data_IF_435708441829
#
_entry.id   IF_435708441829
#
_cell.length_a   1.000
_cell.length_b   1.000
_cell.length_c   1.000
_cell.angle_alpha   90.00
_cell.angle_beta   90.00
_cell.angle_gamma   90.00
#
_symmetry.space_group_name_H-M   'P 1'
#
loop_
_entity.id
_entity.type
_entity.pdbx_description
1 polymer ?
#
# COMPACT_ATOMS: atom_id res chain seq x y z
N UNK A 1 -20.08 6.23 -29.06
CA UNK A 1 -21.20 5.73 -27.89
C UNK A 1 -20.86 4.12 -27.32
N UNK A 2 -21.31 3.81 -26.66
CA UNK A 2 -20.85 2.84 -25.78
C UNK A 2 -22.81 1.87 -25.90
N UNK A 3 -22.54 0.69 -26.01
CA UNK A 3 -23.06 -0.53 -25.88
C UNK A 3 -23.05 -1.57 -24.49
N UNK A 4 -24.14 -2.01 -24.30
CA UNK A 4 -23.84 -2.98 -22.62
C UNK A 4 -24.48 -4.52 -23.45
N UNK A 5 -25.56 -4.22 -24.34
CA UNK A 5 -25.79 -5.66 -25.10
C UNK A 5 -26.03 -5.15 -26.21
N UNK A 6 -26.33 -5.94 -26.89
CA UNK A 6 -26.63 -5.63 -28.54
C UNK A 6 -28.16 -4.88 -28.28
N UNK A 7 -28.49 -3.94 -29.34
CA UNK A 7 -29.86 -3.49 -28.99
C UNK A 7 -29.75 -2.43 -30.34
N UNK A 8 -31.25 -1.46 -30.52
CA UNK A 8 -31.40 -0.93 -31.28
C UNK A 8 -31.12 0.47 -31.47
N UNK A 9 -30.38 1.07 -32.17
CA UNK A 9 -30.65 2.58 -32.79
C UNK A 9 -31.49 2.93 -33.48
N UNK A 10 -31.99 4.55 -33.19
CA UNK A 10 -32.76 5.34 -34.06
C UNK A 10 -31.71 6.43 -34.13
N UNK A 11 -31.69 7.20 -35.10
CA UNK A 11 -31.28 8.68 -35.32
C UNK A 11 -32.02 9.32 -36.50
N UNK A 12 -32.52 10.85 -35.92
CA UNK A 12 -33.23 11.72 -36.67
C UNK A 12 -31.89 12.29 -36.65
N UNK A 13 -31.50 12.51 -38.07
CA UNK A 13 -30.80 13.50 -38.76
C UNK A 13 -31.49 14.19 -40.25
N UNK A 14 -30.53 14.99 -41.04
CA UNK A 14 -31.14 15.91 -41.81
C UNK A 14 -31.10 15.35 -43.46
N UNK A 15 -32.30 15.41 -43.73
CA UNK A 15 -32.85 14.56 -45.22
C UNK A 15 -31.70 14.02 -45.92
N UNK A 16 -30.66 14.87 -46.13
CA UNK A 16 -29.67 14.42 -46.90
C UNK A 16 -28.45 13.27 -46.37
N UNK A 17 -28.40 12.59 -45.42
CA UNK A 17 -28.26 11.95 -44.17
C UNK A 17 -28.53 10.93 -44.98
N UNK A 18 -27.60 9.66 -44.99
CA UNK A 18 -28.23 8.37 -45.55
C UNK A 18 -27.66 7.16 -44.60
N UNK A 19 -26.38 7.16 -44.14
CA UNK A 19 -25.66 6.57 -43.91
C UNK A 19 -25.12 6.89 -42.05
N UNK A 20 -24.98 5.93 -41.34
CA UNK A 20 -24.97 5.80 -39.84
C UNK A 20 -24.08 5.44 -40.05
N UNK A 21 -22.79 5.81 -38.96
CA UNK A 21 -21.66 5.03 -38.83
C UNK A 21 -21.57 5.08 -36.97
N UNK A 22 -21.47 3.82 -36.61
CA UNK A 22 -21.21 3.87 -35.17
C UNK A 22 -19.55 3.16 -34.52
N UNK A 23 -18.76 4.19 -33.65
CA UNK A 23 -17.52 3.52 -33.40
C UNK A 23 -16.49 3.70 -34.68
N UNK A 24 -17.20 4.23 -35.74
CA UNK A 24 -15.81 4.30 -36.83
C UNK A 24 -16.05 3.09 -38.02
N UNK A 25 -17.43 2.27 -37.65
CA UNK A 25 -17.88 1.40 -38.76
C UNK A 25 -19.36 1.68 -39.23
N UNK A 26 -19.16 1.67 -40.71
CA UNK A 26 -20.73 1.95 -41.28
C UNK A 26 -21.79 0.97 -40.41
N UNK A 27 -22.88 1.45 -40.07
CA UNK A 27 -24.28 0.27 -39.68
C UNK A 27 -24.89 -0.05 -40.68
N UNK A 28 -25.98 -1.18 -40.68
CA UNK A 28 -26.82 -1.15 -41.92
C UNK A 28 -28.22 -0.32 -40.66
N UNK A 29 -28.57 0.61 -42.13
CA UNK A 29 -29.59 1.16 -41.23
C UNK A 29 -30.77 1.53 -42.25
N UNK A 30 -32.15 1.50 -41.92
CA UNK A 30 -33.56 1.56 -42.67
C UNK A 30 -34.51 2.52 -42.44
N UNK A 31 -34.61 3.48 -43.20
CA UNK A 31 -35.44 4.50 -43.70
C UNK A 31 -36.64 4.45 -42.78
N UNK A 32 -36.97 4.79 -41.73
CA UNK A 32 -38.31 5.72 -41.18
C UNK A 32 -39.64 6.20 -42.17
N UNK A 33 -40.87 5.88 -41.61
CA UNK A 33 -41.66 7.14 -42.62
C UNK A 33 -41.64 8.36 -41.84
N UNK A 34 -41.16 8.70 -40.72
CA UNK A 34 -41.21 9.93 -39.76
C UNK A 34 -39.43 10.43 -40.61
N UNK A 35 -38.67 9.67 -41.46
CA UNK A 35 -37.71 10.49 -41.80
C UNK A 35 -36.22 9.56 -41.01
N UNK A 36 -36.39 8.78 -40.05
CA UNK A 36 -35.18 8.28 -39.03
C UNK A 36 -34.76 7.27 -39.80
N UNK A 37 -33.65 7.47 -39.57
CA UNK A 37 -32.65 5.83 -39.88
C UNK A 37 -32.42 4.72 -38.68
N UNK A 38 -32.80 3.48 -38.58
CA UNK A 38 -33.29 2.95 -37.57
C UNK A 38 -31.78 1.85 -37.72
N UNK A 39 -31.21 0.96 -36.72
CA UNK A 39 -30.74 -0.05 -37.14
C UNK A 39 -30.24 -0.88 -36.12
N UNK A 40 -29.27 -1.74 -36.20
CA UNK A 40 -29.01 -2.19 -34.76
C UNK A 40 -27.35 -2.55 -34.51
N UNK A 41 -27.26 -2.25 -33.13
CA UNK A 41 -25.90 -2.44 -32.97
C UNK A 41 -25.59 -3.34 -32.14
N UNK A 42 -24.43 -3.73 -31.89
CA UNK A 42 -23.22 -5.13 -31.63
C UNK A 42 -23.32 -4.84 -29.53
N UNK A 43 -23.72 -5.72 -29.31
CA UNK A 43 -23.06 -6.08 -27.81
C UNK A 43 -21.55 -5.62 -27.53
N UNK A 44 -21.33 -6.39 -26.17
CA UNK A 44 -19.88 -6.78 -25.86
C UNK A 44 -20.05 -8.55 -26.51
N UNK A 45 -18.08 -8.05 -26.41
CA UNK A 45 -17.58 -9.46 -27.15
C UNK A 45 -16.96 -10.20 -25.95
N UNK A 46 -17.73 -11.56 -25.79
CA UNK A 46 -16.97 -12.56 -24.89
C UNK A 46 -15.37 -12.43 -24.71
N UNK A 47 -15.16 -12.52 -23.30
CA UNK A 47 -14.11 -12.31 -23.09
C UNK A 47 -13.34 -13.18 -21.48
N UNK A 48 -12.33 -14.28 -21.41
CA UNK A 48 -12.24 -14.12 -19.58
C UNK A 48 -10.71 -13.71 -19.08
N UNK A 49 -10.91 -13.57 -17.67
CA UNK A 49 -9.74 -13.26 -16.91
C UNK A 49 -8.47 -14.57 -16.69
N UNK A 50 -7.28 -14.21 -16.75
CA UNK A 50 -6.86 -15.15 -16.45
C UNK A 50 -6.63 -15.91 -14.58
N UNK A 51 -6.42 -17.33 -14.31
CA UNK A 51 -6.67 -17.45 -12.66
C UNK A 51 -4.79 -16.63 -12.18
N UNK A 52 -4.70 -16.08 -11.17
CA UNK A 52 -3.50 -15.68 -10.81
C UNK A 52 -2.86 -17.09 -10.28
N UNK A 53 -1.56 -17.30 -10.38
CA UNK A 53 -1.13 -18.44 -10.18
C UNK A 53 0.28 -18.62 -9.82
N UNK A 54 1.33 -19.56 -9.54
CA UNK A 54 2.86 -18.93 -9.72
C UNK A 54 2.65 -17.86 -8.55
N UNK A 55 2.62 -17.85 -7.64
CA UNK A 55 2.48 -16.81 -6.47
C UNK A 55 4.20 -17.14 -6.20
N UNK A 56 5.02 -16.03 -5.61
CA UNK A 56 6.38 -15.96 -5.00
C UNK A 56 6.24 -15.40 -3.42
N UNK A 57 6.97 -15.76 -2.25
CA UNK A 57 6.59 -15.07 -0.92
C UNK A 57 8.35 -14.93 -0.73
N UNK A 58 8.14 -13.72 -0.12
CA UNK A 58 9.61 -13.57 0.68
C UNK A 58 8.92 -12.77 1.88
N UNK A 59 9.59 -12.93 2.95
CA UNK A 59 9.52 -11.93 4.25
C UNK A 59 10.74 -11.19 4.10
N UNK A 60 10.19 -9.77 4.50
CA UNK A 60 10.64 -8.87 5.55
C UNK A 60 11.35 -8.85 6.38
N UNK A 61 11.73 -7.33 6.96
CA UNK A 61 12.41 -7.34 7.95
C UNK A 61 13.76 -7.09 8.27
N UNK A 62 14.40 -7.33 7.35
CA UNK A 62 16.07 -7.12 7.87
C UNK A 62 16.40 -5.96 9.14
N UNK A 63 15.49 -4.91 8.72
CA UNK A 63 15.43 -3.73 9.74
C UNK A 63 15.62 -3.84 11.59
N UNK A 64 14.48 -4.93 11.72
CA UNK A 64 14.20 -5.45 12.70
C UNK A 64 15.26 -6.57 13.81
N UNK A 65 16.43 -6.68 12.96
CA UNK A 65 17.74 -7.35 13.38
C UNK A 65 19.03 -6.28 13.86
N UNK A 66 19.33 -7.10 14.70
CA UNK A 66 20.45 -6.11 15.29
C UNK A 66 21.54 -5.98 14.46
N UNK A 67 21.82 -7.24 13.62
CA UNK A 67 22.86 -7.33 12.94
C UNK A 67 22.88 -6.37 11.50
N UNK A 68 21.28 -5.99 11.04
CA UNK A 68 21.57 -4.87 10.55
C UNK A 68 21.79 -3.69 10.17
N UNK A 69 22.71 -3.15 9.27
CA UNK A 69 23.62 -2.00 8.86
C UNK A 69 22.85 -0.85 8.84
N UNK A 70 22.20 0.10 9.40
CA UNK A 70 21.93 1.49 9.76
C UNK A 70 22.63 2.30 9.29
N UNK A 71 23.74 2.26 9.03
CA UNK A 71 25.06 3.01 9.17
C UNK A 71 24.73 4.40 7.96
N UNK A 72 23.84 3.90 6.80
CA UNK A 72 23.56 5.18 6.13
C UNK A 72 22.09 5.86 6.33
N UNK A 73 21.53 5.63 7.33
CA UNK A 73 20.26 6.05 7.28
C UNK A 73 20.07 7.45 8.19
N UNK A 74 19.58 8.12 7.68
CA UNK A 74 19.31 9.45 8.79
C UNK A 74 19.51 9.57 9.95
N UNK A 75 20.43 10.39 10.87
CA UNK A 75 20.72 10.22 12.31
C UNK A 75 19.37 11.39 12.42
N UNK A 76 18.84 11.02 13.67
CA UNK A 76 17.56 11.60 14.78
C UNK A 76 18.34 12.87 15.30
N UNK A 77 19.29 13.56 14.88
CA UNK A 77 19.73 14.48 16.01
C UNK A 77 19.00 15.90 16.50
N UNK A 78 17.67 16.01 15.66
CA UNK A 78 17.25 17.77 15.89
C UNK A 78 17.26 18.09 17.14
N UNK A 79 17.41 18.80 17.83
CA UNK A 79 17.03 18.89 19.37
C UNK A 79 15.89 19.85 19.08
N UNK A 80 15.18 20.59 18.31
CA UNK A 80 14.31 21.46 18.15
C UNK A 80 13.18 21.05 17.12
N UNK A 81 11.89 21.41 16.75
CA UNK A 81 11.35 20.86 15.63
C UNK A 81 10.80 22.46 15.32
N UNK A 82 10.50 22.95 13.65
CA UNK A 82 9.89 24.02 13.50
C UNK A 82 8.12 23.59 13.60
N UNK A 83 7.69 22.12 13.64
CA UNK A 83 6.25 21.82 14.19
C UNK A 83 5.64 22.45 15.33
N UNK A 84 4.56 23.26 14.95
CA UNK A 84 3.87 23.56 16.52
C UNK A 84 3.66 22.18 17.62
N UNK A 85 3.71 21.44 16.85
CA UNK A 85 3.87 20.31 18.19
C UNK A 85 5.08 20.25 18.91
N UNK A 86 4.85 20.29 20.86
CA UNK A 86 5.86 19.81 21.05
C UNK A 86 6.64 18.56 21.30
N UNK A 87 7.63 18.25 20.98
CA UNK A 87 8.11 16.73 21.03
C UNK A 87 7.52 15.74 22.79
N UNK A 88 7.45 14.88 22.64
CA UNK A 88 7.29 14.41 23.68
C UNK A 88 8.55 14.05 24.27
N UNK A 89 9.86 13.59 23.35
CA UNK A 89 11.01 13.64 24.15
C UNK A 89 12.18 13.67 22.32
N UNK A 90 13.41 14.16 23.34
CA UNK A 90 14.48 14.68 22.14
C UNK A 90 15.31 13.79 22.33
N UNK A 91 15.82 13.70 20.96
CA UNK A 91 15.54 14.13 19.57
C UNK A 91 14.54 14.04 19.34
N UNK A 92 14.18 15.20 18.27
CA UNK A 92 12.91 14.72 17.73
C UNK A 92 12.66 13.89 16.91
N UNK A 93 11.72 12.92 16.51
CA UNK A 93 11.63 11.73 16.21
C UNK A 93 10.36 11.95 14.65
N UNK A 94 9.56 13.30 14.46
CA UNK A 94 9.04 13.18 13.75
C UNK A 94 9.53 12.76 12.28
N UNK A 95 8.82 12.43 11.29
CA UNK A 95 9.08 12.06 9.66
C UNK A 95 9.54 12.88 9.25
N UNK A 96 8.32 14.10 8.97
CA UNK A 96 8.22 15.26 8.24
C UNK A 96 9.59 16.07 8.55
N UNK A 97 10.35 15.77 9.67
CA UNK A 97 11.18 17.16 10.66
C UNK A 97 12.94 16.26 9.49
N UNK A 98 12.13 14.99 9.04
CA UNK A 98 13.40 14.34 8.26
C UNK A 98 13.39 14.05 6.77
N UNK A 99 12.33 14.60 6.15
CA UNK A 99 11.85 15.01 4.35
C UNK A 99 11.38 13.42 4.31
N UNK A 100 10.62 12.56 5.19
CA UNK A 100 10.41 11.80 4.89
C UNK A 100 8.35 11.67 5.28
N UNK A 101 7.51 11.80 4.11
CA UNK A 101 6.26 12.40 4.22
C UNK A 101 4.92 11.43 4.34
N UNK A 102 5.71 10.45 3.45
CA UNK A 102 4.35 9.44 3.04
C UNK A 102 4.86 7.78 3.40
N UNK A 103 3.88 7.14 3.22
CA UNK A 103 4.04 5.42 3.49
C UNK A 103 4.88 5.31 4.66
N UNK A 104 5.61 4.16 4.69
CA UNK A 104 6.40 3.49 6.11
C UNK A 104 7.69 4.67 6.64
N UNK A 105 7.96 4.76 7.38
CA UNK A 105 9.19 5.01 8.62
C UNK A 105 9.87 4.17 8.67
N UNK A 106 10.81 3.41 8.85
CA UNK A 106 11.50 2.41 9.83
C UNK A 106 12.53 3.36 10.75
N UNK A 107 12.54 3.62 11.97
CA UNK A 107 13.41 3.77 13.11
C UNK A 107 13.82 2.66 13.48
N UNK A 108 15.08 2.86 14.14
CA UNK A 108 16.14 2.26 14.71
C UNK A 108 17.02 2.93 16.00
N UNK A 109 16.49 2.38 17.01
CA UNK A 109 17.04 3.30 18.42
C UNK A 109 18.45 2.52 19.05
N UNK A 110 19.35 2.58 19.12
CA UNK A 110 20.45 1.94 19.36
C UNK A 110 20.80 2.82 20.60
N UNK A 111 20.99 1.39 21.99
CA UNK A 111 21.11 1.76 23.43
C UNK A 111 22.37 0.72 23.53
N UNK A 112 23.27 1.41 24.81
CA UNK A 112 23.94 0.41 25.19
C UNK A 112 23.62 -0.24 26.85
N UNK A 113 22.57 -1.44 27.08
CA UNK A 113 21.99 -1.86 27.83
C UNK A 113 22.45 -2.27 29.73
N UNK A 114 22.41 -1.54 30.61
CA UNK A 114 22.62 -2.10 31.84
C UNK A 114 22.38 -3.28 32.19
N UNK A 115 21.25 -3.73 31.88
CA UNK A 115 20.49 -4.58 32.59
C UNK A 115 19.09 -4.64 33.55
N UNK A 116 18.75 -3.10 33.69
CA UNK A 116 17.67 -3.09 34.39
C UNK A 116 16.69 -2.60 33.34
N UNK A 117 16.89 -2.37 31.84
CA UNK A 117 15.82 -2.05 31.45
C UNK A 117 14.74 -3.04 31.05
N UNK A 118 13.49 -2.80 31.27
CA UNK A 118 12.33 -3.73 31.31
C UNK A 118 11.42 -3.76 30.69
N UNK A 119 11.61 -2.40 29.20
CA UNK A 119 10.51 -2.41 28.51
C UNK A 119 11.14 -0.53 27.69
N UNK A 120 10.23 -0.23 26.83
CA UNK A 120 10.09 0.72 26.28
C UNK A 120 9.29 1.24 26.31
N UNK A 121 8.89 2.57 26.43
CA UNK A 121 7.02 3.38 26.15
C UNK A 121 7.46 3.87 25.27
N UNK A 122 6.52 3.98 23.65
CA UNK A 122 6.94 4.90 22.85
C UNK A 122 5.61 5.52 22.78
N UNK A 123 5.23 6.67 21.63
CA UNK A 123 4.34 8.06 21.53
C UNK A 123 4.88 7.31 19.76
N UNK A 124 3.63 7.19 18.48
CA UNK A 124 3.25 7.35 18.05
C UNK A 124 2.22 7.92 17.42
N UNK A 125 2.27 8.38 16.37
CA UNK A 125 1.15 9.04 15.50
C UNK A 125 1.26 8.50 13.63
N UNK A 126 0.34 7.82 13.34
CA UNK A 126 0.57 7.28 11.95
C UNK A 126 -1.29 8.16 11.06
N UNK A 127 -1.66 8.71 11.79
CA UNK A 127 -2.92 9.75 11.37
C UNK A 127 -3.94 8.43 11.52
N UNK A 128 -5.30 9.00 11.24
CA UNK A 128 -6.22 8.21 10.83
C UNK A 128 -6.05 6.41 10.60
N UNK A 129 -6.20 5.81 11.53
CA UNK A 129 -5.79 4.15 11.47
C UNK A 129 -4.57 3.53 11.34
N UNK A 130 -3.80 4.95 11.54
CA UNK A 130 -1.82 4.38 11.68
C UNK A 130 -1.97 2.92 12.41
N UNK A 131 -0.77 2.66 12.36
CA UNK A 131 -0.26 1.76 13.07
C UNK A 131 1.10 1.53 13.11
N UNK A 132 1.53 0.97 13.85
CA UNK A 132 3.14 0.79 14.09
C UNK A 132 3.34 -0.38 14.94
N UNK A 133 4.48 -1.20 14.48
CA UNK A 133 5.12 -2.49 15.22
C UNK A 133 6.70 -2.23 15.97
N UNK A 134 6.64 -3.28 16.78
CA UNK A 134 8.22 -2.95 17.70
C UNK A 134 8.75 -4.30 17.70
N UNK A 135 10.27 -4.43 17.60
CA UNK A 135 11.18 -5.46 18.08
C UNK A 135 12.17 -4.55 18.69
N UNK A 136 13.08 -6.11 19.83
CA UNK A 136 13.85 -5.70 20.34
C UNK A 136 14.88 -6.50 19.78
N UNK A 137 16.62 -6.24 19.07
CA UNK A 137 17.20 -6.98 18.48
C UNK A 137 16.35 -8.36 17.26
N UNK A 138 15.46 -7.76 16.99
CA UNK A 138 14.91 -8.93 15.64
C UNK A 138 13.47 -9.49 16.60
N UNK A 139 13.35 -9.46 17.89
CA UNK A 139 12.52 -10.55 18.77
C UNK A 139 10.97 -9.30 18.61
N UNK A 140 9.76 -9.96 18.17
CA UNK A 140 8.60 -9.47 18.04
C UNK A 140 7.71 -8.58 19.64
N UNK A 141 8.07 -7.53 19.64
CA UNK A 141 7.32 -7.00 21.48
C UNK A 141 6.26 -6.90 20.98
N UNK A 142 5.40 -6.52 20.06
CA UNK A 142 4.07 -6.15 19.62
C UNK A 142 3.80 -5.09 18.40
N UNK A 143 2.36 -4.92 18.45
CA UNK A 143 1.93 -3.34 17.31
C UNK A 143 1.17 -2.95 17.84
N UNK A 144 0.51 -1.94 17.26
CA UNK A 144 -0.34 -0.79 17.80
C UNK A 144 -1.33 -0.63 16.24
N UNK A 145 -2.68 -0.74 15.90
CA UNK A 145 -3.29 -0.59 15.22
C UNK A 145 -5.04 0.00 16.02
N UNK A 146 -5.22 1.00 15.36
CA UNK A 146 -6.62 1.34 15.44
C UNK A 146 -7.37 0.41 14.78
N UNK A 147 -8.44 -0.46 15.14
CA UNK A 147 -9.37 -1.43 14.85
C UNK A 147 -10.87 -0.67 14.90
N UNK A 148 -11.05 0.58 14.72
CA UNK A 148 -12.50 1.14 15.00
C UNK A 148 -12.00 2.34 13.45
N UNK A 149 -13.27 2.58 13.22
CA UNK A 149 -13.00 3.72 11.42
C UNK A 149 -13.34 4.90 12.60
N UNK A 150 -12.46 5.48 12.53
CA UNK A 150 -12.34 7.15 12.89
C UNK A 150 -13.25 8.15 12.05
N UNK A 151 -14.04 8.65 12.95
CA UNK A 151 -15.03 9.86 12.56
C UNK A 151 -14.53 11.26 12.63
N UNK A 152 -15.43 12.82 12.89
CA UNK A 152 -15.04 13.64 13.40
C UNK A 152 -15.04 14.25 14.90
N UNK A 153 -16.03 12.78 15.08
CA UNK A 153 -16.07 13.02 16.25
C UNK A 153 -15.37 12.01 17.39
N UNK A 154 -14.60 11.44 16.93
CA UNK A 154 -13.58 10.38 17.15
C UNK A 154 -12.05 10.34 16.59
N UNK A 155 -11.35 11.52 16.59
CA UNK A 155 -10.22 11.74 15.72
C UNK A 155 -9.30 11.28 15.94
N UNK A 156 -8.47 10.73 15.14
CA UNK A 156 -6.85 10.20 15.19
C UNK A 156 -6.02 11.21 16.29
N UNK A 157 -5.55 10.32 17.49
CA UNK A 157 -4.82 10.46 18.26
C UNK A 157 -3.65 9.88 18.32
N UNK A 158 -2.76 10.39 18.79
CA UNK A 158 -0.85 9.44 19.03
C UNK A 158 -1.12 8.95 19.94
N UNK A 159 -0.85 7.42 20.02
CA UNK A 159 -1.08 6.23 20.51
C UNK A 159 0.50 6.14 21.66
N UNK A 160 0.07 5.52 22.74
CA UNK A 160 1.25 5.72 23.74
C UNK A 160 1.40 4.15 24.24
N UNK A 161 2.30 3.45 24.15
CA UNK A 161 2.52 1.99 24.54
C UNK A 161 3.88 1.79 25.18
N UNK A 162 3.77 1.35 26.37
CA UNK A 162 5.18 0.40 27.03
C UNK A 162 5.00 -1.01 26.11
N UNK A 163 6.24 -1.42 26.21
CA UNK A 163 6.39 -3.11 25.48
C UNK A 163 7.52 -3.37 25.89
N UNK A 164 7.07 -4.09 26.72
CA UNK A 164 7.78 -5.10 28.02
C UNK A 164 9.20 -5.70 26.86
N UNK A 165 10.22 -6.38 27.77
CA UNK A 165 11.59 -6.86 26.77
C UNK A 165 10.99 -7.71 27.55
N UNK A 166 11.18 -9.10 26.74
CA UNK A 166 11.68 -10.56 26.91
C UNK A 166 12.70 -11.21 27.75
N UNK A 167 12.59 -11.78 28.68
CA UNK A 167 13.48 -12.38 29.44
C UNK A 167 14.75 -13.10 28.32
N UNK A 168 15.94 -12.58 28.54
CA UNK A 168 16.98 -13.09 27.37
C UNK A 168 17.46 -12.58 26.17
N UNK A 169 16.45 -11.58 25.71
CA UNK A 169 16.28 -10.78 24.85
C UNK A 169 17.61 -9.53 24.39
N UNK A 170 17.55 -8.84 25.89
CA UNK A 170 18.27 -7.92 26.04
C UNK A 170 19.80 -8.00 26.21
N UNK A 171 20.56 -7.22 25.98
CA UNK A 171 22.25 -7.87 26.22
C UNK A 171 22.88 -7.01 26.57
N UNK A 172 22.69 -7.35 28.19
CA UNK A 172 23.48 -6.41 28.99
C UNK A 172 25.09 -5.96 28.79
N UNK A 173 25.31 -4.72 29.26
CA UNK A 173 27.08 -4.20 28.76
C UNK A 173 27.19 -4.10 27.45
N UNK A 174 26.10 -4.42 26.16
CA UNK A 174 26.63 -4.11 25.13
C UNK A 174 25.41 -3.54 24.10
N UNK A 175 25.44 -3.53 22.65
CA UNK A 175 24.65 -2.27 21.92
C UNK A 175 22.95 -3.70 21.52
N UNK A 176 22.31 -2.77 22.08
CA UNK A 176 20.71 -3.25 21.29
C UNK A 176 19.92 -2.27 20.91
N UNK A 177 18.88 -3.01 19.61
CA UNK A 177 18.25 -2.32 19.19
C UNK A 177 16.99 -2.51 19.25
N UNK A 178 16.10 -1.12 19.29
CA UNK A 178 14.53 -1.31 19.14
C UNK A 178 14.43 -0.65 17.63
N UNK A 179 13.65 -1.58 16.85
CA UNK A 179 13.24 -1.04 15.75
C UNK A 179 11.73 -0.60 15.55
N UNK A 180 11.67 0.19 15.07
CA UNK A 180 9.95 0.88 15.35
C UNK A 180 9.57 0.89 13.64
N UNK A 181 8.85 0.01 13.49
CA UNK A 181 7.95 0.29 11.89
C UNK A 181 6.82 1.00 12.16
N UNK A 182 6.53 2.25 11.51
CA UNK A 182 5.68 3.04 11.69
C UNK A 182 4.83 3.32 10.57
N UNK A 183 3.44 3.50 9.95
CA UNK A 183 2.94 4.14 9.25
C UNK A 183 2.14 5.18 9.00
N UNK A 184 2.51 5.43 7.94
CA UNK A 184 1.68 7.33 7.49
C UNK A 184 0.65 6.78 6.69
N UNK A 185 -0.37 7.19 7.17
CA UNK A 185 -1.92 6.50 6.79
C UNK A 185 -2.17 7.76 5.59
N UNK A 186 -1.50 8.72 5.69
CA UNK A 186 -1.72 10.14 5.23
C UNK A 186 -1.55 11.53 5.89
N UNK A 187 -1.28 12.68 5.50
CA UNK A 187 -1.71 13.95 6.41
C UNK A 187 -2.94 14.55 6.97
N UNK A 188 -3.35 15.34 7.88
CA UNK A 188 -4.49 15.45 8.01
C UNK A 188 -5.01 16.64 6.86
N UNK A 189 -6.00 17.05 6.74
CA UNK A 189 -6.38 18.34 5.92
C UNK A 189 -6.21 19.27 7.15
N UNK A 190 -6.32 20.63 6.61
CA UNK A 190 -6.34 22.11 7.65
C UNK A 190 -7.33 22.92 6.88
N UNK A 191 -8.11 23.43 8.16
CA UNK A 191 -9.34 24.24 8.18
C UNK A 191 -10.48 23.71 7.88
N UNK A 192 -11.43 24.43 7.94
CA UNK A 192 -13.05 24.38 7.41
C UNK A 192 -13.36 25.78 7.21
N UNK A 193 -14.43 25.80 5.94
CA UNK A 193 -15.10 26.95 5.33
C UNK A 193 -15.04 28.02 6.31
N UNK A 194 -15.54 27.68 7.59
CA UNK A 194 -15.70 29.04 8.76
C UNK A 194 -15.07 28.62 9.69
N UNK A 195 -14.08 28.25 9.82
CA UNK A 195 -13.01 28.18 10.81
C UNK A 195 -11.86 28.68 10.48
N UNK A 196 -10.99 29.21 11.74
CA UNK A 196 -9.30 29.71 11.89
C UNK A 196 -9.18 28.26 11.26
N UNK A 197 -7.42 28.63 10.73
CA UNK A 197 -6.78 27.14 10.79
C UNK A 197 -6.27 26.64 11.72
N UNK A 198 -5.95 25.57 11.83
CA UNK A 198 -5.53 25.23 13.23
C UNK A 198 -4.35 24.34 13.04
N UNK A 199 -3.94 24.82 11.83
CA UNK A 199 -2.53 23.57 11.92
C UNK A 199 -2.81 21.91 12.01
N UNK A 200 -3.76 21.77 11.70
CA UNK A 200 -4.08 20.01 11.69
C UNK A 200 -3.31 19.22 10.64
N UNK A 201 -2.91 20.00 9.34
CA UNK A 201 -1.75 19.39 8.61
C UNK A 201 -0.61 19.49 8.63
N UNK A 202 -0.14 19.80 9.56
CA UNK A 202 1.17 19.88 10.88
C UNK A 202 1.39 18.42 11.96
N UNK A 203 0.36 17.67 12.39
CA UNK A 203 0.06 17.26 13.09
C UNK A 203 1.40 15.52 12.47
N UNK A 204 2.20 15.79 13.51
CA UNK A 204 3.61 14.67 13.20
C UNK A 204 3.48 13.78 13.04
N UNK A 205 3.55 12.96 11.63
CA UNK A 205 3.75 11.04 11.58
C UNK A 205 4.91 10.60 12.08
N UNK A 206 5.14 9.28 12.40
CA UNK A 206 6.36 8.54 13.01
C UNK A 206 5.87 8.45 14.68
N UNK A 207 7.27 8.47 15.02
CA UNK A 207 7.35 8.37 16.30
C UNK A 207 7.63 10.04 16.76
N UNK A 208 6.62 10.03 17.91
CA UNK A 208 6.86 11.09 18.79
C UNK A 208 8.04 11.21 19.85
N UNK A 209 7.58 10.37 20.45
CA UNK A 209 8.76 10.41 21.45
C UNK A 209 8.76 8.60 21.76
N UNK A 210 10.53 8.14 22.90
CA UNK A 210 10.57 7.19 23.12
C UNK A 210 11.14 7.01 24.66
N UNK A 211 11.14 6.33 25.42
CA UNK A 211 11.72 6.30 27.03
C UNK A 211 11.56 4.36 27.13
N UNK A 212 13.03 4.56 27.70
CA UNK A 212 13.47 3.24 27.97
C UNK A 212 13.01 2.92 29.59
N UNK A 213 12.62 1.83 30.25
CA UNK A 213 11.79 1.56 30.95
C UNK A 213 12.65 1.16 32.10
N UNK A 214 12.67 1.10 33.17
CA UNK A 214 14.05 0.67 34.39
C UNK A 214 15.61 1.22 34.40
N UNK A 215 15.48 2.34 33.03
CA UNK A 215 16.88 2.43 32.81
C UNK A 215 17.04 4.35 32.29
N UNK A 216 17.69 5.54 32.33
CA UNK A 216 17.80 6.43 31.73
C UNK A 216 19.19 6.31 30.34
N UNK A 217 19.74 5.51 30.03
CA UNK A 217 20.91 5.59 28.92
C UNK A 217 19.83 6.17 27.81
N UNK A 218 20.66 6.85 27.19
CA UNK A 218 20.62 7.68 25.92
C UNK A 218 20.26 7.04 24.72
N UNK A 219 19.41 6.97 24.55
CA UNK A 219 19.15 6.29 23.16
C UNK A 219 19.33 6.62 21.42
N UNK A 220 20.42 6.57 20.74
CA UNK A 220 20.67 7.28 19.57
C UNK A 220 19.50 6.48 18.50
N UNK A 221 18.94 7.19 17.55
CA UNK A 221 17.71 6.87 16.99
C UNK A 221 18.46 7.00 15.56
N UNK A 222 18.00 6.53 14.28
CA UNK A 222 18.00 6.32 12.91
C UNK A 222 16.86 6.21 12.14
N UNK A 223 16.51 6.91 11.07
CA UNK A 223 15.30 7.12 10.52
C UNK A 223 15.78 6.67 8.95
N UNK A 224 14.73 5.67 8.61
CA UNK A 224 14.57 5.57 7.26
C UNK A 224 13.23 5.66 6.59
N UNK A 225 12.73 6.20 5.59
CA UNK A 225 11.32 6.43 4.63
C UNK A 225 11.67 5.65 3.67
N UNK A 226 11.29 6.49 2.57
CA UNK A 226 11.71 5.99 1.23
C UNK A 226 13.13 6.74 0.78
N UNK A 227 13.57 5.46 -0.20
CA UNK A 227 15.06 5.76 -0.62
C UNK A 227 14.66 7.20 -1.44
N UNK A 228 15.41 8.28 -1.00
CA UNK A 228 15.48 9.66 -1.55
C UNK A 228 14.91 10.67 -0.50
N UNK A 229 14.27 10.17 0.39
CA UNK A 229 13.20 11.73 0.94
C UNK A 229 12.55 12.41 0.02
N UNK A 230 12.77 13.63 -0.16
CA UNK A 230 12.03 14.63 -1.02
C UNK A 230 12.41 14.54 -2.03
N UNK A 231 13.33 13.61 -2.76
CA UNK A 231 14.03 13.47 -4.01
C UNK A 231 13.85 12.19 -4.17
N UNK A 232 12.73 11.50 -4.88
CA UNK A 232 12.06 10.20 -4.86
C UNK A 232 13.28 9.88 -6.30
N UNK A 233 13.49 8.78 -6.16
CA UNK A 233 14.25 8.14 -7.62
C UNK A 233 13.15 7.77 -8.44
N UNK A 234 11.85 7.34 -7.79
CA UNK A 234 10.58 6.92 -8.75
C UNK A 234 10.08 8.27 -8.79
N UNK A 235 10.51 9.40 -9.77
CA UNK A 235 9.67 10.31 -10.36
C UNK A 235 8.70 10.28 -11.67
N UNK A 236 8.36 9.20 -11.70
CA UNK A 236 7.13 8.66 -12.75
C UNK A 236 5.94 8.66 -11.68
N UNK A 237 6.06 7.62 -10.73
CA UNK A 237 4.74 7.48 -9.68
C UNK A 237 4.94 8.38 -8.76
N UNK A 238 5.95 9.15 -8.83
CA UNK A 238 5.62 10.27 -7.69
C UNK A 238 5.53 10.03 -5.92
N UNK A 239 5.65 11.05 -5.22
CA UNK A 239 6.01 10.51 -3.80
C UNK A 239 4.80 10.05 -3.35
N UNK A 240 3.72 10.01 -3.65
CA UNK A 240 2.58 9.64 -2.94
C UNK A 240 2.15 7.69 -3.07
N UNK A 241 2.81 7.25 -4.09
CA UNK A 241 3.15 5.92 -4.55
C UNK A 241 4.00 5.30 -3.06
N UNK A 242 3.41 4.57 -2.32
CA UNK A 242 3.56 3.90 -0.91
C UNK A 242 5.63 3.32 -1.19
N UNK A 243 5.65 3.94 0.10
CA UNK A 243 7.32 3.82 -0.25
C UNK A 243 7.88 3.59 1.32
N UNK A 244 8.82 3.33 1.39
CA UNK A 244 9.52 3.12 2.57
C UNK A 244 9.97 1.63 3.65
N UNK A 245 9.03 0.65 3.34
CA UNK A 245 9.23 -0.43 3.30
C UNK A 245 10.74 -1.07 2.75
N UNK A 246 11.51 -2.32 3.33
CA UNK A 246 12.30 -2.51 2.95
C UNK A 246 11.99 -3.28 1.22
N UNK A 247 11.22 -3.76 0.99
CA UNK A 247 10.72 -4.10 -0.47
C UNK A 247 10.50 -2.65 -1.56
N UNK A 248 9.64 -2.02 -1.26
CA UNK A 248 9.68 -0.83 -1.62
C UNK A 248 10.99 0.17 -2.04
N UNK A 249 11.97 0.21 -0.89
CA UNK A 249 13.09 1.17 -1.16
C UNK A 249 13.96 0.05 -1.89
N UNK A 250 13.73 -1.56 -2.28
CA UNK A 250 14.87 -2.47 -3.04
C UNK A 250 13.64 -2.62 -4.22
N UNK A 251 13.01 -2.12 -4.43
CA UNK A 251 11.93 -1.95 -6.11
C UNK A 251 11.04 -3.60 -5.97
N UNK A 252 10.69 -4.05 -5.29
CA UNK A 252 10.14 -5.46 -5.39
C UNK A 252 8.79 -5.44 -5.80
N UNK A 253 8.10 -4.38 -5.64
CA UNK A 253 7.39 -4.33 -6.34
C UNK A 253 7.15 -4.09 -7.84
N UNK A 254 7.77 -3.50 -8.31
CA UNK A 254 8.26 -2.93 -9.64
C UNK A 254 8.28 -4.07 -10.38
N UNK A 255 7.85 -4.02 -12.13
CA UNK A 255 7.92 -4.96 -13.02
C UNK A 255 9.24 -5.35 -13.51
N UNK A 256 9.43 -6.75 -13.31
CA UNK A 256 11.43 -7.00 -14.10
C UNK A 256 11.97 -7.24 -12.85
N UNK A 257 11.43 -7.02 -11.58
CA UNK A 257 11.97 -7.65 -10.17
C UNK A 257 12.42 -8.86 -10.21
N UNK A 258 13.93 -9.51 -10.26
CA UNK A 258 14.28 -10.59 -9.71
C UNK A 258 13.96 -11.55 -9.30
N UNK A 259 12.82 -11.87 -8.90
CA UNK A 259 12.31 -12.68 -8.06
C UNK A 259 12.42 -14.28 -7.65
N UNK A 260 13.27 -14.74 -8.64
CA UNK A 260 13.37 -16.25 -8.84
C UNK A 260 13.74 -16.86 -7.79
N UNK A 261 14.55 -16.01 -6.79
CA UNK A 261 14.96 -17.06 -5.74
C UNK A 261 13.93 -16.91 -4.81
N UNK A 262 12.61 -16.34 -4.67
CA UNK A 262 11.60 -16.21 -3.78
C UNK A 262 11.15 -17.78 -3.64
N UNK A 263 10.45 -17.45 -2.14
CA UNK A 263 9.73 -19.16 -1.89
C UNK A 263 8.90 -19.11 -2.98
N UNK A 264 8.09 -19.98 -3.92
CA UNK A 264 7.12 -20.30 -3.99
C UNK A 264 6.01 -20.58 -3.04
N UNK A 265 4.87 -20.26 -2.86
CA UNK A 265 3.74 -20.54 -2.66
C UNK A 265 2.23 -20.64 -3.50
N UNK A 266 1.38 -20.92 -2.69
CA UNK A 266 -0.23 -20.81 -3.13
C UNK A 266 -1.23 -20.22 -1.97
N UNK A 267 -1.84 -19.39 -2.96
CA UNK A 267 -3.29 -18.60 -2.38
C UNK A 267 -4.15 -19.27 -2.27
N UNK A 268 -5.33 -19.61 -0.92
CA UNK A 268 -4.62 -18.78 0.49
C UNK A 268 -3.86 -19.50 0.78
N UNK A 269 -2.61 -18.40 1.57
CA UNK A 269 -1.57 -18.64 2.41
C UNK A 269 -1.92 -18.02 3.41
N UNK A 270 -1.01 -19.37 5.07
CA UNK A 270 -1.21 -18.84 6.42
C UNK A 270 -0.02 -19.29 6.84
N UNK A 271 0.88 -17.70 7.10
CA UNK A 271 2.52 -18.12 7.48
C UNK A 271 2.72 -18.81 8.95
N UNK A 272 1.53 -19.13 9.47
CA UNK A 272 1.93 -19.98 10.77
C UNK A 272 2.16 -21.66 10.37
N UNK A 273 1.54 -22.02 8.95
CA UNK A 273 2.01 -23.11 8.74
C UNK A 273 3.71 -23.30 8.14
N UNK A 274 4.11 -22.01 7.68
CA UNK A 274 5.68 -21.40 7.91
C UNK A 274 7.18 -21.34 8.63
N UNK A 275 6.01 -21.10 10.03
CA UNK A 275 6.77 -21.32 10.99
C UNK A 275 6.91 -19.03 11.48
N UNK A 276 6.36 -18.14 10.19
CA UNK A 276 6.66 -17.27 10.10
C UNK A 276 5.63 -16.41 11.43
N UNK A 277 5.94 -15.74 11.86
CA UNK A 277 5.64 -14.80 12.78
C UNK A 277 5.24 -12.87 12.35
N UNK A 278 4.89 -11.99 13.39
CA UNK A 278 4.38 -10.79 12.65
C UNK A 278 5.84 -9.92 11.94
N UNK A 279 5.14 -9.26 11.36
CA UNK A 279 6.44 -8.63 10.53
C UNK A 279 5.45 -8.50 8.91
N UNK A 280 6.33 -8.05 7.77
CA UNK A 280 6.09 -7.84 6.52
C UNK A 280 6.83 -9.04 5.63
N UNK A 281 5.63 -9.42 4.66
CA UNK A 281 5.77 -10.47 3.77
C UNK A 281 5.21 -9.93 2.33
N UNK A 282 5.72 -10.22 1.17
CA UNK A 282 5.80 -10.09 -0.23
C UNK A 282 5.49 -10.96 -1.17
N UNK A 283 3.76 -11.12 -1.79
CA UNK A 283 3.89 -11.90 -2.61
C UNK A 283 3.41 -11.01 -3.79
N UNK A 284 4.20 -12.04 -5.15
CA UNK A 284 4.55 -11.53 -6.33
C UNK A 284 4.12 -12.55 -7.62
N UNK A 285 3.11 -12.35 -8.41
CA UNK A 285 3.31 -12.64 -9.59
C UNK A 285 3.18 -12.02 -10.42
N UNK A 286 3.25 -12.84 -12.10
CA UNK A 286 2.90 -11.97 -13.23
C UNK A 286 1.62 -12.55 -13.72
N UNK A 287 1.36 -12.00 -14.53
CA UNK A 287 -0.44 -12.50 -15.42
C UNK A 287 -0.11 -12.07 -16.76
N UNK A 288 -1.34 -12.61 -17.89
CA UNK A 288 -1.39 -11.70 -18.95
C UNK A 288 -2.61 -11.73 -19.30
N UNK A 289 -3.49 -10.40 -19.77
CA UNK A 289 -4.04 -9.80 -20.60
C UNK A 289 -4.55 -10.00 -22.16
N UNK A 290 -5.65 -10.70 -22.79
CA UNK A 290 -6.16 -10.41 -23.46
C UNK A 290 -7.58 -10.34 -23.93
N UNK A 291 -8.06 -8.86 -23.76
CA UNK A 291 -8.89 -8.24 -23.60
C UNK A 291 -9.65 -7.66 -25.22
N UNK A 292 -10.71 -8.05 -25.59
CA UNK A 292 -11.36 -7.21 -26.79
C UNK A 292 -10.98 -5.87 -26.95
N UNK A 293 -10.75 -5.44 -28.52
CA UNK A 293 -10.27 -4.74 -28.94
C UNK A 293 -11.28 -3.97 -28.96
N UNK A 294 -11.63 -2.21 -28.83
CA UNK A 294 -12.71 -1.44 -28.63
C UNK A 294 -13.94 -2.37 -27.28
N UNK A 295 -13.39 -2.36 -26.45
CA UNK A 295 -14.27 -2.18 -25.35
C UNK A 295 -13.83 -1.95 -24.36
N UNK A 296 -14.73 -1.01 -23.60
CA UNK A 296 -14.22 -0.43 -22.08
C UNK A 296 -14.81 -1.95 -21.19
N UNK A 297 -13.47 -2.38 -19.95
CA UNK A 297 -14.05 -3.71 -19.39
C UNK A 297 -13.36 -3.51 -17.83
N UNK A 298 -13.61 -2.56 -17.19
CA UNK A 298 -12.98 -1.91 -16.01
C UNK A 298 -13.19 -3.45 -14.80
N UNK A 299 -11.43 -2.98 -14.73
CA UNK A 299 -11.26 -4.60 -13.55
C UNK A 299 -11.04 -3.92 -12.62
N UNK A 300 -10.99 -5.17 -11.04
CA UNK A 300 -10.67 -4.81 -10.03
C UNK A 300 -10.16 -6.29 -9.42
N UNK A 301 -8.95 -5.84 -8.34
CA UNK A 301 -8.67 -6.97 -7.82
C UNK A 301 -8.91 -7.20 -6.99
N UNK A 302 -9.97 -8.27 -6.50
CA UNK A 302 -10.41 -9.09 -5.18
C UNK A 302 -9.35 -9.86 -4.31
N UNK A 303 -9.77 -9.23 -3.39
CA UNK A 303 -8.90 -10.03 -2.11
C UNK A 303 -10.18 -10.61 -1.09
N UNK A 304 -10.30 -11.80 -1.28
CA UNK A 304 -10.89 -12.44 -0.50
C UNK A 304 -10.43 -12.88 0.99
N UNK A 305 -11.33 -12.94 2.12
CA UNK A 305 -11.11 -12.86 3.39
C UNK A 305 -10.01 -14.27 3.59
N UNK A 306 -9.19 -13.88 4.79
CA UNK A 306 -8.41 -15.01 5.15
C UNK A 306 -9.25 -16.17 5.41
N UNK A 307 -8.86 -17.44 5.01
CA UNK A 307 -9.32 -19.01 5.15
C UNK A 307 -9.38 -19.20 6.42
N UNK A 308 -10.53 -20.22 6.51
CA UNK A 308 -11.05 -20.28 8.08
C UNK A 308 -11.67 -19.51 8.94
N UNK A 309 -11.82 -18.44 8.62
CA UNK A 309 -12.67 -17.02 9.27
C UNK A 309 -11.17 -16.37 10.16
N UNK A 310 -9.88 -16.47 10.19
CA UNK A 310 -9.29 -15.82 10.77
C UNK A 310 -9.17 -14.08 11.02
N UNK A 311 -9.71 -13.92 11.96
CA UNK A 311 -9.48 -12.55 12.25
C UNK A 311 -7.97 -12.16 12.62
N UNK A 312 -7.02 -12.18 12.09
CA UNK A 312 -5.35 -11.66 12.26
C UNK A 312 -5.48 -10.67 11.62
N UNK A 313 -4.90 -9.96 12.23
CA UNK A 313 -4.91 -8.45 12.37
C UNK A 313 -3.72 -8.40 11.30
N UNK A 314 -4.19 -7.74 9.96
CA UNK A 314 -2.86 -7.81 8.58
C UNK A 314 -3.64 -6.10 7.83
N UNK A 315 -2.59 -5.97 7.38
CA UNK A 315 -2.80 -4.68 6.33
C UNK A 315 -2.47 -5.14 4.90
N UNK A 316 -2.64 -4.98 3.72
CA UNK A 316 -2.04 -5.23 2.73
C UNK A 316 -2.35 -5.05 1.51
N UNK A 317 -0.62 -4.06 0.94
CA UNK A 317 -0.56 -3.13 0.29
C UNK A 317 -0.79 -3.27 -1.19
N UNK A 318 -1.57 -3.33 -2.22
CA UNK A 318 -1.91 -3.51 -3.55
C UNK A 318 -1.11 -2.69 -4.44
N UNK A 319 0.01 -3.61 -5.34
CA UNK A 319 0.90 -2.55 -6.38
C UNK A 319 0.77 -3.84 -7.73
N UNK A 320 -0.15 -2.87 -8.82
CA UNK A 320 -0.04 -3.28 -9.47
C UNK A 320 0.70 -2.34 -11.04
N UNK A 321 1.50 -3.39 -11.59
CA UNK A 321 2.58 -3.06 -12.34
C UNK A 321 3.68 -1.74 -11.25
N UNK A 322 3.95 -2.03 -10.06
CA UNK A 322 4.83 -0.97 -9.63
C UNK A 322 3.60 0.21 -8.83
N UNK A 323 2.41 0.28 -9.14
CA UNK A 323 1.44 1.68 -8.75
C UNK A 323 0.96 1.35 -7.95
N UNK A 324 0.83 1.50 -6.09
CA UNK A 324 0.10 1.16 -5.78
C UNK A 324 -1.63 1.59 -5.52
N UNK A 325 -2.58 0.57 -6.20
CA UNK A 325 -3.59 0.62 -6.32
C UNK A 325 -4.47 0.43 -5.51
N UNK A 326 -4.20 -0.24 -4.11
CA UNK A 326 -4.91 -0.63 -2.93
C UNK A 326 -4.44 -0.51 -1.36
N UNK A 327 -4.90 0.16 -0.65
CA UNK A 327 -4.91 -0.55 0.83
C UNK A 327 -5.93 -1.22 1.49
N UNK A 328 -5.92 -2.65 1.98
CA UNK A 328 -6.92 -3.77 2.65
C UNK A 328 -6.39 -3.50 3.94
N UNK A 329 -6.93 -3.37 4.80
CA UNK A 329 -6.93 -3.21 6.25
C UNK A 329 -8.44 -4.38 6.72
N UNK A 330 -7.87 -5.60 7.18
CA UNK A 330 -8.51 -6.62 7.66
C UNK A 330 -9.18 -6.62 9.03
N UNK A 331 -8.96 -5.43 9.74
CA UNK A 331 -9.91 -4.90 10.84
C UNK A 331 -10.41 -4.31 10.87
N UNK A 332 -10.60 -3.44 9.42
CA UNK A 332 -11.68 -2.14 9.41
C UNK A 332 -12.20 -2.43 8.44
N UNK A 333 -11.84 -2.87 7.09
CA UNK A 333 -12.97 -3.01 5.50
C UNK A 333 -13.37 -1.69 5.76
N UNK A 334 -14.59 -1.75 4.40
CA UNK A 334 -14.89 -3.12 3.46
C UNK A 334 -14.83 -3.39 2.32
N UNK A 335 -13.63 -2.22 2.24
CA UNK A 335 -12.94 -2.72 0.69
C UNK A 335 -12.35 -4.02 0.59
N UNK A 336 -13.01 -4.89 -0.48
CA UNK A 336 -12.05 -6.10 -1.09
C UNK A 336 -12.15 -5.65 -2.29
N UNK A 337 -12.26 -4.76 -3.33
CA UNK A 337 -12.48 -4.69 -4.57
C UNK A 337 -11.95 -3.64 -5.12
N UNK A 338 -10.09 -3.63 -5.52
CA UNK A 338 -9.68 -3.00 -6.17
C UNK A 338 -9.36 -2.54 -7.53
N UNK A 339 -10.56 -1.32 -7.67
CA UNK A 339 -10.72 -0.91 -9.09
C UNK A 339 -9.12 -0.62 -9.66
N UNK A 340 -8.50 -0.76 -10.88
CA UNK A 340 -7.37 -0.79 -11.60
C UNK A 340 -7.66 0.27 -12.71
N UNK A 341 -7.21 1.07 -12.96
CA UNK A 341 -7.12 1.99 -14.12
C UNK A 341 -7.05 1.36 -15.88
N UNK A 342 -7.78 1.13 -16.25
CA UNK A 342 -6.59 0.54 -17.54
C UNK A 342 -5.58 1.80 -17.97
N UNK A 343 -4.68 1.32 -18.43
CA UNK A 343 -3.44 2.47 -18.40
C UNK A 343 -2.43 1.75 -17.62
N UNK A 344 -2.97 1.72 -16.90
CA UNK A 344 -2.43 1.00 -15.63
C UNK A 344 -1.91 -0.44 -15.68
N UNK A 345 -2.96 -0.77 -16.06
CA UNK A 345 -3.36 -2.48 -16.15
C UNK A 345 -3.02 -2.11 -17.34
N UNK A 346 -1.98 -3.33 -18.45
CA UNK A 346 -2.21 -3.60 -19.51
C UNK A 346 -3.12 -4.60 -19.77
N UNK A 347 -4.54 -4.15 -20.53
CA UNK A 347 -4.91 -4.90 -20.83
C UNK A 347 -4.92 -6.23 -21.96
N UNK A 348 -4.21 -5.95 -22.23
CA UNK A 348 -3.94 -6.52 -23.77
C UNK A 348 -2.43 -7.22 -23.24
N UNK A 349 -1.68 -7.27 -22.56
CA UNK A 349 -0.75 -7.91 -22.72
C UNK A 349 -0.25 -7.65 -21.07
N UNK A 350 1.14 -8.12 -20.71
CA UNK A 350 1.95 -8.77 -19.49
C UNK A 350 1.35 -7.59 -18.30
N UNK A 351 1.45 -7.96 -16.87
CA UNK A 351 1.43 -7.23 -15.98
C UNK A 351 1.70 -7.95 -14.65
N UNK A 352 2.19 -7.18 -13.49
CA UNK A 352 2.98 -7.34 -12.50
C UNK A 352 1.94 -7.24 -11.06
N UNK A 353 1.85 -8.04 -10.46
CA UNK A 353 0.99 -7.81 -9.01
C UNK A 353 2.23 -8.22 -8.11
N UNK A 354 2.00 -6.86 -7.20
CA UNK A 354 2.77 -7.43 -5.96
C UNK A 354 2.08 -7.29 -4.68
N UNK A 355 2.25 -7.56 -3.62
CA UNK A 355 1.51 -7.23 -2.16
C UNK A 355 2.29 -7.64 -1.43
N UNK A 356 2.71 -6.70 -0.69
CA UNK A 356 3.35 -6.69 0.80
C UNK A 356 2.15 -6.44 1.68
N UNK A 357 1.98 -7.34 2.43
CA UNK A 357 1.12 -7.77 3.83
C UNK A 357 2.04 -7.47 5.11
N UNK A 358 1.32 -6.82 6.01
CA UNK A 358 1.89 -6.42 7.49
C UNK A 358 1.16 -7.13 8.58
N UNK A 359 1.45 -8.32 8.85
CA UNK A 359 1.22 -8.90 9.71
C UNK A 359 1.67 -8.05 11.48
N UNK A 360 0.27 -7.75 12.18
CA UNK A 360 0.57 -6.85 13.23
C UNK A 360 0.24 -7.79 14.43
N UNK A 361 -0.06 -9.22 14.57
CA UNK A 361 0.02 -10.09 15.63
C UNK A 361 1.15 -11.14 15.61
N UNK A 362 1.21 -11.91 16.42
CA UNK A 362 2.47 -12.47 16.79
C UNK A 362 2.07 -14.11 16.79
N UNK A 363 1.02 -13.97 16.18
CA UNK A 363 -0.62 -15.42 15.37
C UNK A 363 0.46 -15.40 13.59
N UNK A 364 1.43 -14.56 12.86
CA UNK A 364 1.13 -14.52 11.87
C UNK A 364 0.91 -13.92 10.65
N UNK A 365 0.92 -13.86 9.77
CA UNK A 365 0.06 -12.94 8.45
C UNK A 365 -0.55 -14.28 7.87
N UNK A 366 -1.28 -13.92 6.47
CA UNK A 366 -1.60 -14.57 5.50
C UNK A 366 -2.20 -13.87 4.11
N UNK A 367 -2.62 -14.25 3.39
CA UNK A 367 -3.35 -13.86 1.86
C UNK A 367 -4.09 -14.83 1.57
N UNK A 368 -5.14 -13.54 1.67
CA UNK A 368 -6.60 -14.55 1.08
C UNK A 368 -6.53 -15.23 -0.07
N UNK A 369 -7.54 -15.70 -0.89
CA UNK A 369 -7.35 -15.77 -2.35
C UNK A 369 -7.88 -14.37 -3.16
N UNK A 370 -6.93 -13.88 -4.10
CA UNK A 370 -6.54 -12.93 -4.75
C UNK A 370 -7.23 -13.57 -5.89
N UNK A 371 -7.61 -12.64 -6.71
CA UNK A 371 -8.49 -12.50 -8.23
C UNK A 371 -8.60 -11.51 -9.13
N UNK A 372 -9.06 -11.68 -10.68
CA UNK A 372 -9.47 -10.02 -11.31
C UNK A 372 -10.81 -10.61 -11.52
N UNK A 373 -11.22 -9.52 -11.48
CA UNK A 373 -12.49 -9.26 -11.94
C UNK A 373 -13.00 -8.10 -12.43
N UNK A 374 -14.29 -8.43 -13.37
CA UNK A 374 -14.59 -7.44 -14.12
C UNK A 374 -15.79 -6.49 -13.83
N UNK A 375 -16.09 -5.40 -13.39
CA UNK A 375 -17.07 -4.63 -12.66
C UNK A 375 -17.72 -4.29 -13.77
N UNK A 376 -17.83 -4.21 -15.22
CA UNK A 376 -18.66 -4.60 -16.17
C UNK A 376 -17.82 -4.67 -17.88
N UNK A 377 -18.96 -4.96 -18.48
CA UNK A 377 -19.08 -4.91 -20.18
C UNK A 377 -19.47 -4.26 -21.12
N UNK A 378 -18.70 -3.28 -21.77
CA UNK A 378 -19.21 -2.42 -23.00
C UNK A 378 -18.14 -2.72 -23.94
N UNK A 379 -19.21 -2.61 -25.02
CA UNK A 379 -18.46 -2.68 -26.60
C UNK A 379 -18.23 -1.10 -26.88
N UNK A 380 -17.27 -0.56 -27.39
CA UNK A 380 -16.98 1.12 -27.31
C UNK A 380 -15.46 0.81 -26.56
N UNK A 381 -16.15 2.38 -26.11
CA UNK A 381 -14.81 2.77 -24.92
C UNK A 381 -14.10 3.69 -25.82
N UNK A 382 -12.81 4.38 -25.52
CA UNK A 382 -11.94 4.85 -26.14
C UNK A 382 -10.75 4.50 -25.95
N UNK A 383 -9.77 4.86 -27.02
CA UNK A 383 -8.31 4.02 -27.03
C UNK A 383 -7.86 4.56 -25.43
N UNK A 384 -6.87 3.73 -24.78
CA UNK A 384 -6.13 4.06 -23.45
C UNK A 384 -4.92 3.77 -23.89
N UNK A 385 -3.96 4.83 -23.13
CA UNK A 385 -2.44 4.67 -23.72
C UNK A 385 -2.09 3.69 -22.52
N UNK A 386 -1.12 2.93 -22.44
CA UNK A 386 -0.25 2.67 -20.93
C UNK A 386 -0.27 3.74 -20.22
N UNK A 387 0.11 4.02 -19.11
CA UNK A 387 0.67 5.19 -18.50
C UNK A 387 2.05 4.44 -18.08
N UNK A 388 2.97 5.36 -18.24
CA UNK A 388 4.63 4.86 -18.12
C UNK A 388 4.86 4.25 -16.66
N UNK A 389 5.16 2.95 -16.94
CA UNK A 389 5.57 2.40 -15.50
C UNK A 389 6.71 1.66 -15.51
N UNK A 390 8.34 2.76 -15.24
CA UNK A 390 9.13 2.13 -15.16
C UNK A 390 9.32 0.75 -14.53
N UNK A 391 10.36 0.10 -15.30
CA UNK A 391 10.63 -1.64 -14.68
C UNK A 391 11.93 -1.50 -13.09
N UNK A 392 12.05 -2.15 -12.68
CA UNK A 392 13.49 -2.51 -12.16
C UNK A 392 14.83 -2.11 -12.44
N UNK A 393 14.91 -2.50 -13.38
CA UNK A 393 16.04 -2.46 -14.48
C UNK A 393 16.33 -0.27 -14.15
N UNK A 394 15.25 0.23 -14.70
CA UNK A 394 15.12 1.45 -14.84
C UNK A 394 15.75 2.41 -13.77
N UNK A 395 15.41 2.01 -12.33
CA UNK A 395 15.23 2.84 -11.30
C UNK A 395 16.29 2.51 -9.96
N UNK A 396 17.53 1.08 -10.41
CA UNK A 396 18.22 0.37 -9.82
C UNK A 396 19.20 1.32 -9.48
#
# INVERSE_FOLDING_TARGET
GDTSSPGPITAWAAPSISRLSWNGRLIATRKQPDGALSGQLPGPVPFSLPTLTGWRFKAEAPEAQLSYNDSSWTLADHPVTTNPTPPVTTPVLYADDYGFHHGFVWYRGHFTATGSETGVTLTANGGSHGAFSVWLNGVFLGSIAQGTKQTSTNPATPQTRTFSFPSGVLRSGADNVIAVLTQNSGHDEDGAYNAPPIDSQKNPRGLLGAALQGSTATVTWRLQGNRGGENPVDRVRGPYNATGLYGTNHGWHLPGYPDASWTPVSLPDDWTTRGLSAGVGWYRTTFTLHLPSRSYIPIAVQLDTLPNGSSAKSRAFIFINGWLMGQYDNLLGPQHQFYVPAGILNQNGSNTIAIAEWALEATGGGLGRVSLVALGDQAGGVPVKLVPSPGYGNLR
#
